data_IF_310092987943
#
_entry.id   IF_310092987943
#
_cell.length_a   1.000
_cell.length_b   1.000
_cell.length_c   1.000
_cell.angle_alpha   90.00
_cell.angle_beta   90.00
_cell.angle_gamma   90.00
#
_symmetry.space_group_name_H-M   'P 1'
#
loop_
_entity.id
_entity.type
_entity.pdbx_description
1 polymer ?
#
# COMPACT_ATOMS: atom_id res chain seq x y z
N UNK A 1 -34.03 14.30 14.77
CA UNK A 1 -33.14 13.17 14.94
C UNK A 1 -34.00 11.93 15.43
N UNK A 2 -32.58 10.78 14.31
CA UNK A 2 -32.71 9.47 14.63
C UNK A 2 -33.29 9.12 15.86
N UNK A 3 -33.95 8.12 16.01
CA UNK A 3 -34.36 7.58 17.30
C UNK A 3 -33.70 6.03 17.04
N UNK A 4 -33.56 5.33 17.94
CA UNK A 4 -32.69 3.99 18.14
C UNK A 4 -33.52 2.71 17.36
N UNK A 5 -34.91 3.38 17.42
CA UNK A 5 -35.83 2.36 16.33
C UNK A 5 -35.87 2.48 14.82
N UNK A 6 -35.43 4.04 14.63
CA UNK A 6 -35.71 4.21 13.05
C UNK A 6 -34.03 3.15 12.83
N UNK A 7 -33.49 2.66 13.08
CA UNK A 7 -32.58 1.98 12.36
C UNK A 7 -32.84 0.97 11.69
N UNK A 8 -32.79 0.50 10.52
CA UNK A 8 -32.90 -0.42 9.83
C UNK A 8 -32.20 -2.27 9.70
N UNK A 9 -30.48 -1.25 9.69
CA UNK A 9 -29.95 -2.08 9.86
C UNK A 9 -28.31 -1.78 9.90
N UNK A 10 -27.35 -2.57 10.46
CA UNK A 10 -26.19 -2.18 10.79
C UNK A 10 -24.68 -3.34 10.70
N UNK A 11 -23.88 -3.09 10.33
CA UNK A 11 -22.77 -4.15 10.15
C UNK A 11 -21.40 -4.03 10.32
N UNK A 12 -21.01 -4.74 11.09
CA UNK A 12 -19.01 -4.64 12.02
C UNK A 12 -18.15 -5.32 11.14
N UNK A 13 -17.16 -4.96 10.12
CA UNK A 13 -16.31 -5.40 9.37
C UNK A 13 -15.07 -5.36 9.77
N UNK A 14 -14.55 -6.25 10.57
CA UNK A 14 -12.72 -6.62 11.77
C UNK A 14 -11.93 -6.71 10.02
N UNK A 15 -11.25 -5.88 9.64
CA UNK A 15 -10.22 -6.55 8.55
C UNK A 15 -8.44 -6.51 8.99
N UNK A 16 -8.69 -7.52 9.27
CA UNK A 16 -6.79 -7.27 9.74
C UNK A 16 -6.08 -6.56 8.86
N UNK A 17 -4.85 -5.55 8.96
CA UNK A 17 -4.19 -5.17 7.68
C UNK A 17 -4.73 -4.78 7.12
N UNK A 18 -5.76 -3.75 7.32
CA UNK A 18 -6.33 -2.67 6.35
C UNK A 18 -5.56 -1.85 5.79
N UNK A 19 -4.53 -1.50 6.38
CA UNK A 19 -3.77 -0.38 6.37
C UNK A 19 -2.46 -0.55 6.28
N UNK A 20 -1.33 -0.45 6.11
CA UNK A 20 0.06 -0.28 6.45
C UNK A 20 0.22 1.17 7.36
N UNK A 21 1.00 0.66 7.78
CA UNK A 21 1.24 1.48 9.53
C UNK A 21 2.53 2.54 8.97
N UNK A 22 3.16 3.43 9.11
CA UNK A 22 4.50 4.01 9.09
C UNK A 22 4.98 4.41 10.29
N UNK A 23 5.27 3.80 10.89
CA UNK A 23 5.82 3.79 12.53
C UNK A 23 7.27 4.57 12.39
N UNK A 24 7.90 4.40 13.44
CA UNK A 24 9.50 5.15 13.06
C UNK A 24 10.03 4.50 12.69
N UNK A 25 10.12 3.37 12.97
CA UNK A 25 11.09 2.66 11.90
C UNK A 25 10.74 1.40 10.80
N UNK A 26 9.40 1.92 10.03
CA UNK A 26 8.77 1.59 9.11
C UNK A 26 10.09 1.34 7.73
N UNK A 27 10.73 2.40 7.45
CA UNK A 27 11.37 2.03 6.25
C UNK A 27 12.54 1.36 6.41
N UNK A 28 13.15 1.33 7.78
CA UNK A 28 14.57 0.12 8.20
C UNK A 28 14.11 -1.37 7.62
N UNK A 29 12.94 -1.41 8.69
CA UNK A 29 12.00 -2.48 8.28
C UNK A 29 11.79 -3.29 7.16
N UNK A 30 10.97 -2.47 6.17
CA UNK A 30 10.35 -2.26 4.86
C UNK A 30 11.94 -2.68 3.99
N UNK A 31 12.66 -1.93 4.15
CA UNK A 31 14.10 -2.22 3.28
C UNK A 31 14.69 -3.69 3.56
N UNK A 32 14.58 -4.15 5.09
CA UNK A 32 15.01 -5.40 5.00
C UNK A 32 14.41 -6.45 4.44
N UNK A 33 12.94 -6.21 4.56
CA UNK A 33 11.72 -7.40 3.66
C UNK A 33 11.92 -6.87 2.25
N UNK A 34 12.16 -5.51 1.42
CA UNK A 34 12.18 -6.00 0.52
C UNK A 34 13.55 -6.50 -0.23
N UNK A 35 14.78 -6.05 0.52
CA UNK A 35 16.24 -6.43 0.15
C UNK A 35 16.17 -7.95 0.04
N UNK A 36 15.67 -8.74 0.87
CA UNK A 36 15.25 -10.26 1.12
C UNK A 36 14.70 -10.68 -0.27
N UNK A 37 13.57 -10.04 -0.56
CA UNK A 37 12.57 -10.69 -2.11
C UNK A 37 13.51 -10.33 -3.04
N UNK A 38 13.93 -9.05 -3.38
CA UNK A 38 14.54 -8.08 -4.16
C UNK A 38 15.60 -9.55 -5.02
N UNK A 39 16.55 -10.32 -4.14
CA UNK A 39 17.38 -11.08 -4.38
C UNK A 39 16.83 -12.25 -5.44
N UNK A 40 15.68 -12.51 -5.78
CA UNK A 40 14.42 -13.65 -5.93
C UNK A 40 14.48 -12.91 -7.68
N UNK A 41 14.63 -13.50 -8.03
CA UNK A 41 14.31 -13.00 -9.89
C UNK A 41 13.25 -13.47 -10.44
N UNK A 42 12.34 -14.43 -9.89
CA UNK A 42 11.10 -14.63 -10.08
C UNK A 42 9.92 -13.92 -9.17
N UNK A 43 10.14 -13.11 -8.16
CA UNK A 43 8.64 -12.63 -7.48
C UNK A 43 8.98 -11.20 -7.75
N UNK A 44 7.44 -11.24 -7.87
CA UNK A 44 7.72 -9.05 -7.63
C UNK A 44 6.01 -9.04 -6.57
N UNK A 45 6.27 -8.25 -5.74
CA UNK A 45 5.61 -7.38 -4.49
C UNK A 45 4.38 -6.64 -5.10
N UNK A 46 3.57 -6.50 -5.03
CA UNK A 46 1.90 -6.02 -5.52
C UNK A 46 1.08 -4.92 -4.59
N UNK A 47 0.24 -4.68 -4.94
CA UNK A 47 -0.72 -3.99 -4.13
C UNK A 47 -0.33 -3.48 -2.59
N UNK A 48 -1.48 -2.47 -1.82
CA UNK A 48 -1.14 -2.35 -0.57
C UNK A 48 -0.08 -2.43 0.35
N UNK A 49 -0.34 -4.36 0.93
CA UNK A 49 0.34 -4.62 1.86
C UNK A 49 1.60 -5.59 0.90
N UNK A 50 1.60 -5.47 -0.16
CA UNK A 50 2.77 -6.25 -0.75
C UNK A 50 3.55 -5.20 -1.19
N UNK A 51 3.50 -4.25 -0.94
CA UNK A 51 4.49 -2.57 -1.73
C UNK A 51 4.22 -2.24 0.18
N UNK A 52 3.79 -2.53 0.90
CA UNK A 52 3.65 -1.61 1.93
C UNK A 52 3.10 -0.02 1.68
N UNK A 53 2.34 0.08 0.64
CA UNK A 53 2.13 1.75 0.57
C UNK A 53 0.74 1.50 1.03
N UNK A 54 0.57 3.22 1.20
CA UNK A 54 -0.97 3.34 1.26
C UNK A 54 -1.43 3.97 -0.26
N UNK A 55 -1.95 2.31 -0.97
CA UNK A 55 -2.81 2.63 -2.00
C UNK A 55 -4.13 2.67 -1.97
N UNK A 56 -4.44 3.31 -2.98
CA UNK A 56 -6.26 3.03 -3.39
C UNK A 56 -6.36 1.96 -4.29
N UNK A 57 -7.44 1.83 -4.74
CA UNK A 57 -7.70 0.46 -5.22
C UNK A 57 -7.19 0.46 -6.91
N UNK A 58 -6.88 1.68 -7.80
CA UNK A 58 -6.52 1.56 -8.71
C UNK A 58 -5.42 1.45 -8.59
N UNK A 59 -4.52 1.87 -8.12
CA UNK A 59 -3.02 2.08 -7.65
C UNK A 59 -2.73 0.24 -7.19
N UNK A 60 -3.47 -0.20 -6.23
CA UNK A 60 -3.00 -1.62 -5.98
C UNK A 60 -3.29 -2.68 -7.28
N UNK A 61 -4.31 -2.12 -8.18
CA UNK A 61 -4.65 -3.14 -9.56
C UNK A 61 -3.50 -2.67 -10.54
N UNK A 62 -3.00 -1.68 -10.59
CA UNK A 62 -2.29 -1.04 -11.49
C UNK A 62 -0.79 -1.80 -11.34
N UNK A 63 -0.10 -2.02 -9.63
CA UNK A 63 0.50 -2.47 -9.53
C UNK A 63 0.92 -4.25 -10.01
N UNK A 64 -0.31 -4.86 -10.02
CA UNK A 64 -0.58 -6.29 -10.23
C UNK A 64 -0.45 -6.05 -11.82
N UNK A 65 -0.71 -5.73 -12.93
CA UNK A 65 -0.78 -5.25 -14.27
C UNK A 65 0.31 -4.77 -14.86
N UNK A 66 1.10 -3.74 -13.95
CA UNK A 66 2.70 -3.81 -14.63
C UNK A 66 3.73 -5.28 -14.22
N UNK A 67 3.13 -6.01 -13.32
CA UNK A 67 4.01 -7.37 -12.91
C UNK A 67 3.77 -8.35 -13.63
N UNK A 68 2.56 -8.30 -14.10
CA UNK A 68 1.95 -9.22 -14.97
C UNK A 68 2.90 -8.93 -16.44
N UNK A 69 2.75 -7.60 -16.92
CA UNK A 69 3.40 -7.22 -17.93
C UNK A 69 5.01 -7.46 -17.85
N UNK A 70 5.41 -7.51 -16.57
CA UNK A 70 6.86 -8.00 -16.39
C UNK A 70 7.14 -9.37 -16.91
N UNK A 71 6.35 -10.29 -16.48
CA UNK A 71 6.44 -11.75 -16.86
C UNK A 71 6.38 -11.74 -18.42
N UNK A 72 5.77 -11.36 -19.25
CA UNK A 72 5.47 -11.13 -20.74
C UNK A 72 6.63 -10.48 -20.97
N UNK A 73 8.12 -10.20 -20.36
CA UNK A 73 9.00 -9.91 -21.27
C UNK A 73 9.00 -7.81 -20.81
N UNK A 74 7.96 -7.23 -20.13
CA UNK A 74 8.63 -5.59 -20.32
C UNK A 74 9.20 -5.17 -18.95
N UNK A 75 9.19 -4.07 -18.57
CA UNK A 75 10.04 -3.82 -17.88
C UNK A 75 9.37 -2.40 -16.90
N UNK A 76 8.44 -2.69 -16.21
CA UNK A 76 8.16 -1.44 -15.47
C UNK A 76 8.50 -1.46 -14.25
N UNK A 77 8.91 -0.23 -13.45
CA UNK A 77 9.15 -0.06 -11.90
C UNK A 77 7.27 0.23 -11.21
N UNK A 78 7.57 -1.09 -10.44
CA UNK A 78 5.84 -1.33 -9.59
C UNK A 78 6.32 -0.37 -8.33
N UNK A 79 7.62 -0.26 -7.83
CA UNK A 79 7.87 0.31 -6.55
C UNK A 79 7.52 1.95 -6.68
N UNK A 80 7.73 2.58 -7.77
CA UNK A 80 7.69 3.86 -8.62
C UNK A 80 6.21 4.80 -8.46
N UNK A 81 5.02 3.01 -8.72
CA UNK A 81 3.85 3.83 -8.86
C UNK A 81 3.36 4.42 -7.19
N UNK A 82 2.70 5.27 -7.20
CA UNK A 82 2.31 6.36 -6.07
C UNK A 82 3.29 6.69 -5.13
N UNK A 83 4.36 7.16 -5.82
CA UNK A 83 5.42 7.96 -4.75
C UNK A 83 5.11 9.01 -4.36
N UNK A 84 5.03 9.93 -5.12
CA UNK A 84 5.14 11.25 -4.92
C UNK A 84 3.59 11.94 -4.18
N UNK A 85 2.52 11.16 -3.67
CA UNK A 85 1.96 11.14 -2.92
C UNK A 85 2.19 11.02 -1.17
N UNK A 86 3.09 9.88 -1.35
CA UNK A 86 3.74 9.42 0.13
C UNK A 86 4.86 10.77 0.60
N UNK A 87 5.84 11.56 -0.56
CA UNK A 87 6.23 12.75 0.05
C UNK A 87 5.47 13.49 0.58
N UNK A 88 4.93 13.93 -0.37
CA UNK A 88 2.95 15.03 0.66
C UNK A 88 2.58 14.75 1.53
N UNK A 89 2.04 13.48 1.98
CA UNK A 89 1.95 13.16 3.23
C UNK A 89 2.91 13.13 4.05
N UNK A 90 4.44 12.95 4.06
CA UNK A 90 5.47 13.30 5.15
C UNK A 90 5.62 14.43 5.28
N UNK A 91 5.90 15.40 4.47
CA UNK A 91 6.14 16.71 4.26
C UNK A 91 4.83 17.80 5.12
N UNK A 92 3.66 17.16 5.19
CA UNK A 92 2.63 17.46 6.04
C UNK A 92 3.06 17.07 7.68
N UNK A 93 3.35 16.25 7.71
CA UNK A 93 3.63 15.93 8.91
C UNK A 93 4.59 16.43 9.90
N UNK A 94 5.54 16.96 9.22
CA UNK A 94 6.93 17.10 9.45
C UNK A 94 6.87 18.63 9.76
N UNK A 95 5.81 19.68 9.12
CA UNK A 95 5.57 20.73 9.11
C UNK A 95 4.44 20.75 10.79
N UNK A 96 4.73 20.73 11.71
CA UNK A 96 4.48 21.16 13.10
C UNK A 96 5.22 21.24 13.62
N UNK A 97 6.16 22.47 13.97
CA UNK A 97 6.64 23.41 15.06
C UNK A 97 7.45 24.27 14.39
#
# INVERSE_FOLDING_TARGET
MAESHDVVDGTVKRVRKAYPVYDATYRENLGVVRGYLDAFENIQTVGRNGLHKYNNQDHSMLTALLAARNLCGERHDIWGVNSEMEYQEEMRLTTSD
#
